data_IF_996074445154
#
_entry.id   IF_996074445154
#
_cell.length_a   1.000
_cell.length_b   1.000
_cell.length_c   1.000
_cell.angle_alpha   90.00
_cell.angle_beta   90.00
_cell.angle_gamma   90.00
#
_symmetry.space_group_name_H-M   'P 1'
#
loop_
_entity.id
_entity.type
_entity.pdbx_description
1 polymer ?
#
# COMPACT_ATOMS: atom_id res chain seq x y z
N UNK A 1 9.37 -24.13 3.21
CA UNK A 1 9.44 -23.73 1.63
C UNK A 1 8.68 -25.63 1.34
N UNK A 2 7.29 -26.19 0.45
CA UNK A 2 6.93 -27.25 -0.15
C UNK A 2 7.47 -27.46 -0.78
N UNK A 3 7.54 -29.10 -1.26
CA UNK A 3 8.13 -29.35 -2.68
C UNK A 3 6.90 -30.27 -3.20
N UNK A 4 6.26 -29.58 -4.49
CA UNK A 4 5.21 -29.95 -5.07
C UNK A 4 5.65 -30.52 -6.59
N UNK A 5 5.00 -31.91 -6.87
CA UNK A 5 5.23 -31.80 -8.67
C UNK A 5 3.73 -31.84 -9.25
N UNK A 6 4.19 -31.36 -10.30
CA UNK A 6 2.99 -30.80 -11.19
C UNK A 6 2.94 -31.07 -12.47
N UNK A 7 1.64 -31.38 -12.84
CA UNK A 7 1.43 -31.64 -13.98
C UNK A 7 2.44 -30.79 -15.27
N UNK A 8 2.17 -30.97 -16.89
CA UNK A 8 2.99 -30.38 -17.52
C UNK A 8 1.31 -30.17 -18.84
N UNK A 9 0.69 -31.04 -18.50
CA UNK A 9 -1.14 -31.26 -19.56
C UNK A 9 -1.74 -30.33 -18.31
N UNK A 10 -1.46 -30.20 -17.20
CA UNK A 10 -2.76 -29.56 -16.03
C UNK A 10 -2.18 -29.13 -15.13
N UNK A 11 -1.72 -27.71 -15.24
CA UNK A 11 -1.02 -26.74 -14.36
C UNK A 11 -1.67 -27.06 -13.40
N UNK A 12 -3.24 -27.03 -12.82
CA UNK A 12 -3.96 -27.20 -11.85
C UNK A 12 -3.64 -28.43 -10.56
N UNK A 13 -3.11 -29.61 -11.64
CA UNK A 13 -2.75 -30.60 -10.88
C UNK A 13 -1.28 -30.42 -10.00
N UNK A 14 -1.45 -30.72 -8.80
CA UNK A 14 -0.37 -30.33 -7.91
C UNK A 14 -0.42 -31.60 -6.82
N UNK A 15 0.96 -32.35 -6.70
CA UNK A 15 0.98 -33.17 -5.60
C UNK A 15 2.01 -33.10 -5.00
N UNK A 16 1.64 -32.72 -3.51
CA UNK A 16 2.49 -32.57 -2.40
C UNK A 16 3.95 -33.76 -2.37
N UNK A 17 4.93 -33.11 -2.51
CA UNK A 17 5.97 -34.32 -2.32
C UNK A 17 5.83 -35.34 -1.29
N UNK A 18 5.00 -35.28 -0.14
CA UNK A 18 4.63 -36.11 1.25
C UNK A 18 3.76 -36.93 1.19
N UNK A 19 3.00 -36.44 0.16
CA UNK A 19 1.77 -37.73 -0.16
C UNK A 19 2.51 -38.74 -1.70
N UNK A 20 3.35 -38.35 -2.01
CA UNK A 20 4.46 -39.11 -2.69
C UNK A 20 5.03 -40.28 -1.93
N UNK A 21 6.04 -39.60 -1.23
CA UNK A 21 6.37 -40.78 0.09
C UNK A 21 5.49 -41.45 0.30
N UNK A 22 4.26 -40.88 0.95
CA UNK A 22 3.10 -41.50 1.66
C UNK A 22 2.68 -43.47 0.90
N UNK A 23 3.10 -43.29 -0.35
CA UNK A 23 2.50 -44.37 -0.86
C UNK A 23 2.18 -44.23 -2.96
N UNK A 24 1.92 -42.66 -2.84
CA UNK A 24 1.68 -42.35 -4.63
C UNK A 24 0.92 -43.47 -5.32
N UNK A 25 -0.15 -44.25 -4.82
CA UNK A 25 -0.93 -45.19 -5.68
C UNK A 25 -1.82 -44.81 -6.61
N UNK A 26 -2.17 -43.52 -6.62
CA UNK A 26 -2.61 -42.79 -7.82
C UNK A 26 -1.97 -42.79 -8.93
N UNK A 27 -0.79 -42.07 -8.72
CA UNK A 27 0.52 -41.52 -9.58
C UNK A 27 0.95 -42.46 -10.29
N UNK A 28 1.36 -43.78 -9.63
CA UNK A 28 2.37 -44.51 -9.84
C UNK A 28 1.17 -45.53 -11.20
N UNK A 29 0.02 -45.04 -11.56
CA UNK A 29 -0.47 -45.88 -12.32
C UNK A 29 -0.56 -44.57 -13.66
N UNK A 30 0.29 -43.81 -13.93
CA UNK A 30 0.49 -42.98 -15.12
C UNK A 30 2.02 -42.40 -14.83
N UNK A 31 2.86 -42.61 -14.05
CA UNK A 31 4.43 -42.34 -14.05
C UNK A 31 4.60 -43.64 -13.27
N UNK A 32 5.87 -44.62 -13.69
CA UNK A 32 6.53 -45.47 -13.48
C UNK A 32 7.04 -45.18 -12.16
N UNK A 33 8.16 -44.57 -11.66
CA UNK A 33 9.05 -44.05 -10.85
C UNK A 33 8.79 -42.30 -10.43
N UNK A 34 7.70 -41.90 -10.11
CA UNK A 34 7.54 -40.63 -9.34
C UNK A 34 8.34 -40.18 -8.65
N UNK A 35 8.63 -41.07 -7.61
CA UNK A 35 10.05 -40.27 -6.91
C UNK A 35 11.18 -40.60 -7.38
N UNK A 36 11.72 -40.92 -8.20
CA UNK A 36 13.28 -40.56 -8.94
C UNK A 36 12.73 -39.56 -9.89
N UNK A 37 11.52 -39.15 -10.44
CA UNK A 37 11.55 -37.48 -11.85
C UNK A 37 11.46 -36.65 -10.40
N UNK A 38 10.88 -36.71 -9.05
CA UNK A 38 10.54 -35.42 -8.15
C UNK A 38 12.49 -35.10 -7.77
N UNK A 39 13.24 -36.39 -7.51
CA UNK A 39 14.51 -36.24 -7.27
C UNK A 39 15.12 -35.99 -8.33
N UNK A 40 15.16 -36.08 -9.19
CA UNK A 40 16.06 -35.97 -10.82
C UNK A 40 15.95 -34.23 -10.92
N UNK A 41 14.21 -34.14 -10.42
CA UNK A 41 14.30 -31.99 -10.90
C UNK A 41 14.60 -31.20 -9.72
N UNK A 42 14.27 -32.34 -8.31
CA UNK A 42 15.11 -31.12 -7.41
C UNK A 42 16.41 -31.07 -7.67
N UNK A 43 17.18 -32.27 -8.18
CA UNK A 43 18.62 -32.22 -8.61
C UNK A 43 18.90 -30.80 -9.79
N UNK A 44 18.03 -31.02 -10.32
CA UNK A 44 18.25 -29.66 -11.50
C UNK A 44 17.93 -28.38 -10.99
N UNK A 45 17.05 -28.24 -10.28
CA UNK A 45 16.31 -27.02 -8.92
C UNK A 45 17.82 -26.71 -8.49
N UNK A 46 18.70 -27.62 -7.42
CA UNK A 46 19.67 -27.62 -6.47
C UNK A 46 20.53 -26.75 -7.65
N UNK A 47 20.80 -26.80 -8.89
CA UNK A 47 22.03 -26.25 -9.67
C UNK A 47 21.37 -24.25 -10.02
N UNK A 48 20.46 -24.26 -9.57
CA UNK A 48 19.32 -22.93 -9.63
C UNK A 48 19.74 -22.48 -7.79
N UNK A 49 19.34 -23.44 -7.27
CA UNK A 49 19.30 -22.86 -5.34
C UNK A 49 19.81 -23.66 -5.05
N UNK A 50 21.01 -23.22 -4.53
CA UNK A 50 22.05 -24.72 -4.10
C UNK A 50 21.49 -25.05 -2.63
N UNK A 51 21.02 -24.45 -1.96
CA UNK A 51 20.50 -24.70 -0.83
C UNK A 51 19.39 -26.06 -0.73
N UNK A 52 18.72 -26.43 -1.72
CA UNK A 52 17.71 -26.86 -2.06
C UNK A 52 18.96 -28.48 -1.98
N UNK A 53 20.23 -28.81 -1.62
CA UNK A 53 21.19 -29.73 -1.30
C UNK A 53 21.08 -29.68 0.29
N UNK A 54 20.58 -28.96 0.73
CA UNK A 54 20.32 -29.43 2.44
C UNK A 54 19.28 -30.23 2.66
N UNK A 55 18.00 -30.37 1.71
CA UNK A 55 17.07 -31.06 2.10
C UNK A 55 16.93 -32.74 0.83
N UNK A 56 17.82 -32.45 0.20
CA UNK A 56 18.19 -33.27 -1.19
C UNK A 56 19.24 -34.70 0.19
N UNK A 57 19.64 -33.97 0.97
CA UNK A 57 20.16 -34.83 1.79
C UNK A 57 19.55 -36.14 2.68
N UNK A 58 18.07 -35.46 2.83
CA UNK A 58 16.89 -36.20 3.49
C UNK A 58 16.74 -37.19 2.53
N UNK A 59 16.61 -38.41 2.71
CA UNK A 59 16.06 -39.68 2.15
C UNK A 59 14.59 -39.39 1.43
N UNK A 60 13.66 -38.34 2.08
CA UNK A 60 12.47 -38.55 1.65
C UNK A 60 12.50 -36.79 1.64
N UNK A 61 12.61 -35.93 0.94
CA UNK A 61 12.59 -34.77 0.79
C UNK A 61 11.40 -33.99 0.51
N UNK A 62 10.61 -33.73 1.61
CA UNK A 62 9.24 -32.98 1.09
C UNK A 62 9.30 -31.51 1.91
N UNK A 63 9.91 -30.59 2.53
CA UNK A 63 9.95 -29.50 2.42
C UNK A 63 11.62 -28.78 2.75
N UNK A 64 11.76 -27.70 2.49
CA UNK A 64 13.30 -26.87 3.16
C UNK A 64 12.43 -25.94 4.37
N UNK A 65 13.37 -26.37 5.23
CA UNK A 65 12.96 -25.11 6.52
C UNK A 65 14.10 -23.93 6.10
N UNK A 66 13.10 -22.43 5.85
CA UNK A 66 13.70 -21.71 6.02
C UNK A 66 13.50 -20.58 6.84
N UNK A 67 14.98 -19.46 7.14
CA UNK A 67 14.37 -18.72 8.19
C UNK A 67 14.06 -17.46 7.49
N UNK A 68 13.76 -15.96 8.38
CA UNK A 68 13.21 -15.16 7.37
C UNK A 68 14.10 -13.96 6.42
N UNK A 69 15.71 -14.52 6.05
CA UNK A 69 16.48 -14.43 5.44
C UNK A 69 16.58 -14.80 4.54
N UNK A 70 16.55 -16.33 4.17
CA UNK A 70 16.42 -17.09 3.54
C UNK A 70 15.09 -17.06 2.40
N UNK A 71 13.94 -16.87 3.18
CA UNK A 71 12.84 -16.55 2.24
C UNK A 71 12.94 -15.79 1.58
N UNK A 72 13.35 -14.56 2.17
CA UNK A 72 13.30 -13.26 1.29
C UNK A 72 14.44 -13.32 -0.02
N UNK A 73 15.93 -13.78 0.15
CA UNK A 73 16.59 -14.50 -1.21
C UNK A 73 15.71 -15.01 -1.80
N UNK A 74 14.97 -16.08 -1.34
CA UNK A 74 14.09 -17.22 -2.18
C UNK A 74 12.96 -15.75 -3.09
N UNK A 75 12.56 -15.58 -1.76
CA UNK A 75 10.78 -14.67 -2.90
C UNK A 75 11.64 -13.35 -3.88
N UNK A 76 12.97 -13.04 -3.36
CA UNK A 76 13.05 -11.66 -4.30
C UNK A 76 13.90 -11.92 -5.44
N UNK A 77 14.44 -13.14 -5.46
CA UNK A 77 15.87 -13.40 -7.07
C UNK A 77 15.60 -14.92 -6.89
N UNK A 78 15.38 -15.47 -6.17
CA UNK A 78 15.18 -17.50 -6.43
C UNK A 78 14.41 -18.31 -7.31
N UNK A 79 12.88 -17.18 -7.21
CA UNK A 79 11.87 -17.74 -7.25
C UNK A 79 11.84 -17.20 -8.97
N UNK A 80 11.97 -16.40 -9.15
CA UNK A 80 11.88 -15.66 -10.69
C UNK A 80 12.66 -16.94 -11.46
N UNK A 81 14.35 -16.70 -10.81
CA UNK A 81 14.87 -17.59 -11.68
C UNK A 81 14.51 -19.17 -11.74
N UNK A 82 13.80 -19.80 -10.95
CA UNK A 82 13.36 -20.96 -10.99
C UNK A 82 11.94 -21.21 -12.25
N UNK A 83 11.18 -19.81 -11.85
CA UNK A 83 10.94 -20.11 -13.04
C UNK A 83 10.50 -19.82 -14.02
N UNK A 84 11.73 -18.85 -14.55
CA UNK A 84 12.63 -19.05 -16.00
C UNK A 84 12.98 -20.14 -16.51
N UNK A 85 13.41 -20.93 -14.98
CA UNK A 85 14.10 -22.42 -15.84
C UNK A 85 13.00 -23.22 -15.67
N UNK A 86 11.49 -23.35 -15.81
CA UNK A 86 10.79 -23.93 -16.50
C UNK A 86 10.43 -24.59 -15.12
N UNK A 87 10.37 -24.07 -13.61
CA UNK A 87 9.64 -24.90 -12.37
C UNK A 87 8.42 -24.12 -12.26
N UNK A 88 7.40 -25.10 -11.83
CA UNK A 88 6.43 -23.91 -10.94
C UNK A 88 6.73 -23.28 -9.85
N UNK A 89 6.98 -22.17 -9.38
CA UNK A 89 6.67 -21.74 -8.11
C UNK A 89 5.71 -20.86 -7.61
N UNK A 90 5.08 -21.56 -6.48
CA UNK A 90 4.39 -20.82 -6.00
C UNK A 90 4.74 -19.91 -5.22
N UNK A 91 4.17 -18.57 -4.96
CA UNK A 91 4.42 -17.51 -4.15
C UNK A 91 3.01 -17.46 -3.10
N UNK A 92 3.19 -16.77 -1.47
CA UNK A 92 2.34 -16.52 -0.84
C UNK A 92 1.70 -15.34 -1.42
N UNK A 93 0.13 -15.46 -1.48
CA UNK A 93 -0.59 -14.50 -1.75
C UNK A 93 -0.18 -12.82 -1.69
N UNK A 94 0.50 -12.82 -0.11
CA UNK A 94 1.11 -11.49 0.50
C UNK A 94 1.79 -11.12 -0.35
N UNK A 95 2.56 -11.78 -0.93
CA UNK A 95 4.02 -11.71 -1.77
C UNK A 95 3.83 -11.43 -3.16
N UNK A 96 2.95 -11.71 -3.50
CA UNK A 96 2.30 -11.41 -4.89
C UNK A 96 1.56 -9.89 -4.53
N UNK A 97 1.20 -9.30 -3.55
CA UNK A 97 0.31 -8.38 -3.32
C UNK A 97 1.61 -7.14 -2.30
N UNK A 98 2.47 -7.18 -2.74
CA UNK A 98 3.46 -6.59 -1.99
C UNK A 98 3.05 -4.83 -2.15
N UNK A 99 2.97 -4.52 -1.09
CA UNK A 99 2.56 -3.25 -0.22
C UNK A 99 3.85 -2.87 0.08
N UNK A 100 4.00 -1.27 -0.40
CA UNK A 100 5.74 -1.13 -0.37
C UNK A 100 5.51 0.05 1.17
N UNK A 101 6.44 0.29 1.50
CA UNK A 101 6.82 1.17 3.09
C UNK A 101 6.56 2.56 2.25
N UNK A 102 5.95 3.53 3.14
CA UNK A 102 5.87 4.86 2.54
C UNK A 102 5.77 5.42 3.40
N UNK A 103 5.11 7.17 3.60
CA UNK A 103 4.86 7.95 4.40
C UNK A 103 3.76 8.04 4.23
N UNK A 104 3.10 8.36 5.44
CA UNK A 104 1.37 8.60 5.31
C UNK A 104 1.30 10.16 6.34
N UNK A 105 0.93 11.54 5.82
CA UNK A 105 0.90 12.57 6.42
C UNK A 105 -0.66 12.59 7.25
N UNK A 106 -0.94 12.63 8.31
CA UNK A 106 -2.22 13.45 9.04
C UNK A 106 -2.28 14.58 9.48
N UNK A 107 -3.59 15.12 8.82
CA UNK A 107 -3.70 16.75 9.26
C UNK A 107 -4.81 16.75 9.80
N UNK A 108 -4.74 17.03 11.33
CA UNK A 108 -5.96 17.54 12.25
C UNK A 108 -6.37 19.29 12.03
N UNK A 109 -7.47 19.77 11.76
CA UNK A 109 -7.63 21.27 11.77
C UNK A 109 -8.07 21.57 13.25
N UNK A 110 -7.05 22.63 14.02
CA UNK A 110 -7.66 23.37 15.18
C UNK A 110 -8.82 23.59 15.16
N UNK A 111 -9.89 23.02 15.55
CA UNK A 111 -11.00 24.03 15.76
C UNK A 111 -10.68 24.81 17.61
N UNK A 112 -10.91 25.92 16.70
CA UNK A 112 -10.83 27.82 17.02
C UNK A 112 -12.57 27.70 17.30
N UNK A 113 -12.87 27.90 18.44
CA UNK A 113 -14.69 27.38 18.89
C UNK A 113 -15.41 28.57 18.01
N UNK A 114 -17.02 27.87 18.08
CA UNK A 114 -17.81 28.19 17.84
C UNK A 114 -18.22 28.66 16.08
N UNK A 115 -18.95 27.74 15.25
CA UNK A 115 -19.62 27.90 14.37
C UNK A 115 -20.57 29.50 14.27
N UNK A 116 -20.27 30.29 14.12
CA UNK A 116 -21.01 31.70 13.54
C UNK A 116 -20.01 32.02 12.77
N UNK A 117 -20.37 32.28 11.48
CA UNK A 117 -19.78 32.74 10.39
C UNK A 117 -18.39 33.00 9.42
N UNK A 118 -18.21 31.86 9.00
CA UNK A 118 -16.82 32.39 8.33
C UNK A 118 -15.59 32.33 9.47
N UNK A 119 -14.06 31.46 8.59
CA UNK A 119 -14.01 31.59 7.45
C UNK A 119 -12.95 30.13 7.38
N UNK A 120 -13.47 29.23 6.37
CA UNK A 120 -12.48 28.07 5.98
C UNK A 120 -11.02 28.66 5.45
N UNK A 121 -10.04 28.93 6.27
CA UNK A 121 -8.64 29.93 6.31
C UNK A 121 -7.71 28.96 5.43
N UNK A 122 -7.11 29.12 4.52
CA UNK A 122 -6.01 28.23 3.72
C UNK A 122 -4.33 28.64 4.71
N UNK A 123 -4.74 29.67 6.02
CA UNK A 123 -3.81 30.06 6.43
C UNK A 123 -4.25 28.85 7.88
N UNK A 124 -5.25 28.74 8.14
CA UNK A 124 -5.43 27.76 9.27
C UNK A 124 -4.61 26.79 9.34
N UNK A 125 -4.12 27.06 11.01
CA UNK A 125 -2.98 25.58 11.12
C UNK A 125 -3.77 25.09 11.77
N UNK A 126 -2.68 23.61 11.49
CA UNK A 126 -3.06 22.29 11.97
C UNK A 126 -1.96 21.67 12.35
N UNK A 127 -2.97 20.43 13.02
CA UNK A 127 -1.55 19.66 13.94
C UNK A 127 -1.59 18.86 12.33
N UNK A 128 0.22 18.73 12.83
CA UNK A 128 0.89 17.62 11.53
C UNK A 128 1.69 16.56 11.99
N UNK A 129 1.62 15.42 11.62
CA UNK A 129 1.74 14.44 12.02
C UNK A 129 2.59 13.42 11.08
N UNK A 130 3.73 13.07 10.35
CA UNK A 130 4.23 12.10 9.48
C UNK A 130 3.77 10.83 10.45
N UNK A 131 3.58 9.36 9.69
CA UNK A 131 3.85 8.26 9.95
C UNK A 131 4.28 7.65 8.84
N UNK A 132 4.68 6.39 9.15
CA UNK A 132 5.25 5.12 8.57
C UNK A 132 3.94 4.62 8.03
N UNK A 133 4.01 3.91 6.53
CA UNK A 133 2.73 3.37 6.40
C UNK A 133 3.09 2.22 4.99
N UNK A 134 2.22 0.89 5.36
CA UNK A 134 2.47 0.06 4.61
C UNK A 134 1.36 0.27 3.48
N UNK A 135 1.56 0.74 1.95
CA UNK A 135 0.19 1.20 1.16
C UNK A 135 -0.33 2.06 1.98
N UNK A 136 -1.22 2.25 2.40
CA UNK A 136 -1.96 3.03 2.91
C UNK A 136 -2.54 2.94 4.59
N UNK A 137 -2.12 1.75 4.85
CA UNK A 137 -2.48 1.68 6.40
C UNK A 137 -1.13 2.05 6.66
N UNK A 138 -1.52 2.86 8.11
CA UNK A 138 -0.50 3.60 9.26
C UNK A 138 0.12 2.32 10.20
N UNK A 139 1.41 2.24 10.13
CA UNK A 139 1.72 1.40 11.38
C UNK A 139 1.47 1.84 12.90
N UNK A 140 1.48 1.10 13.82
CA UNK A 140 1.48 1.31 15.36
C UNK A 140 2.66 1.35 15.99
N UNK A 141 3.08 2.12 16.89
CA UNK A 141 4.09 2.29 17.51
C UNK A 141 4.93 0.94 18.09
N UNK A 142 4.24 -0.06 18.33
CA UNK A 142 4.64 -1.34 18.50
C UNK A 142 5.01 -2.30 17.44
N UNK A 143 4.49 -2.12 15.92
CA UNK A 143 4.51 -2.44 14.80
C UNK A 143 5.67 -1.99 14.48
N UNK A 144 6.13 -0.30 14.36
CA UNK A 144 7.54 0.03 14.05
C UNK A 144 8.52 -0.48 15.02
N UNK A 145 8.33 -0.30 16.20
CA UNK A 145 9.10 -0.95 17.21
C UNK A 145 9.57 -2.22 17.07
N UNK A 146 8.46 -3.33 16.45
CA UNK A 146 9.38 -4.49 15.67
C UNK A 146 10.01 -4.74 14.59
N UNK A 147 9.30 -3.70 14.10
CA UNK A 147 10.29 -3.08 12.76
C UNK A 147 11.83 -3.07 12.90
N UNK A 148 12.16 -1.92 14.09
CA UNK A 148 13.42 -1.20 14.15
C UNK A 148 14.47 -2.39 15.13
N UNK A 149 13.33 -3.39 15.63
CA UNK A 149 13.93 -4.37 16.36
C UNK A 149 14.79 -5.45 15.25
N UNK A 150 13.57 -6.21 14.65
CA UNK A 150 14.17 -6.88 13.54
C UNK A 150 14.52 -6.63 12.37
N UNK A 151 15.82 -6.94 12.11
CA UNK A 151 17.09 -6.64 11.19
C UNK A 151 16.35 -7.85 10.19
N UNK A 152 15.56 -7.97 10.26
CA UNK A 152 14.78 -9.22 9.17
C UNK A 152 13.99 -8.58 8.00
N UNK A 153 14.44 -8.65 6.53
CA UNK A 153 13.36 -8.46 5.71
C UNK A 153 12.04 -8.83 5.54
N UNK A 154 11.82 -9.93 6.58
CA UNK A 154 10.36 -10.54 6.28
C UNK A 154 10.14 -9.97 7.81
N UNK A 155 8.80 -9.55 8.35
CA UNK A 155 8.13 -8.94 9.52
C UNK A 155 6.62 -9.31 9.34
N UNK A 156 6.12 -10.05 10.26
CA UNK A 156 4.69 -10.62 10.56
C UNK A 156 4.57 -9.41 11.44
N UNK A 157 3.24 -8.56 10.92
CA UNK A 157 2.47 -7.45 11.30
C UNK A 157 0.79 -8.12 10.57
N UNK A 158 -0.17 -7.96 11.73
CA UNK A 158 -1.26 -8.26 11.95
C UNK A 158 -1.88 -9.74 11.29
N UNK A 159 -0.60 -10.29 11.66
CA UNK A 159 -1.23 -11.74 11.57
C UNK A 159 -0.81 -11.92 10.03
N UNK A 160 0.13 -10.97 9.11
CA UNK A 160 0.54 -11.30 7.70
C UNK A 160 2.11 -11.11 7.48
N UNK A 161 2.49 -11.47 6.65
CA UNK A 161 4.05 -11.57 6.28
C UNK A 161 4.27 -10.04 5.73
N UNK A 162 5.25 -9.28 5.48
CA UNK A 162 5.31 -8.36 4.50
C UNK A 162 6.93 -8.10 4.97
N UNK A 163 6.98 -7.88 3.55
CA UNK A 163 8.69 -7.68 3.23
C UNK A 163 9.00 -6.24 2.93
N UNK A 164 10.30 -5.99 3.78
CA UNK A 164 10.58 -4.21 4.42
C UNK A 164 11.99 -4.30 4.27
N UNK A 165 12.24 -3.39 3.58
CA UNK A 165 13.23 -3.11 3.14
C UNK A 165 14.08 -2.45 4.54
N UNK A 166 15.48 -3.09 5.45
CA UNK A 166 15.90 -2.65 6.60
C UNK A 166 16.06 -0.61 6.42
N UNK A 167 16.62 -0.71 5.23
CA UNK A 167 17.34 0.68 4.78
C UNK A 167 16.51 1.65 4.70
N UNK A 168 15.19 1.18 3.87
CA UNK A 168 13.98 2.06 3.84
C UNK A 168 13.20 2.46 5.48
N UNK A 169 13.17 1.09 5.97
CA UNK A 169 12.96 1.57 7.66
C UNK A 169 13.77 2.45 8.27
N UNK A 170 15.28 2.65 8.04
CA UNK A 170 15.74 3.00 8.73
C UNK A 170 15.85 4.59 8.24
N UNK A 171 15.88 5.02 7.34
CA UNK A 171 15.32 5.94 6.53
C UNK A 171 14.32 7.13 6.57
N UNK A 172 13.30 5.92 6.51
CA UNK A 172 12.02 6.55 7.39
C UNK A 172 11.81 6.58 8.74
N UNK A 173 12.62 6.30 10.04
CA UNK A 173 12.33 6.50 11.31
C UNK A 173 13.11 7.59 11.72
N UNK A 174 14.64 7.66 11.14
CA UNK A 174 15.41 8.99 11.08
C UNK A 174 14.48 10.09 10.71
N UNK A 175 14.06 9.88 9.46
CA UNK A 175 12.91 11.09 9.16
C UNK A 175 11.68 11.76 10.40
N UNK A 176 11.68 10.42 10.94
CA UNK A 176 10.56 10.70 11.85
C UNK A 176 11.05 11.61 12.62
N UNK A 177 12.10 11.30 13.54
CA UNK A 177 12.88 12.07 14.55
C UNK A 177 13.24 13.61 14.59
N UNK A 178 13.82 13.56 12.86
CA UNK A 178 14.05 15.04 12.60
C UNK A 178 12.89 15.81 12.12
N UNK A 179 12.02 15.25 12.29
CA UNK A 179 10.57 16.12 12.21
C UNK A 179 10.08 16.78 12.93
N UNK A 180 10.31 18.03 13.51
CA UNK A 180 9.63 18.63 14.57
C UNK A 180 8.23 18.58 13.97
N UNK A 181 7.28 18.61 14.92
CA UNK A 181 5.43 18.42 15.21
C UNK A 181 5.75 20.41 14.90
N UNK A 182 5.54 20.74 13.84
CA UNK A 182 5.59 22.55 13.35
C UNK A 182 3.97 22.10 12.87
N UNK A 183 3.18 23.03 13.51
CA UNK A 183 2.01 23.16 13.03
C UNK A 183 2.03 23.71 11.51
N UNK A 184 1.77 22.95 10.03
CA UNK A 184 1.48 23.43 8.91
C UNK A 184 0.16 24.31 8.91
N UNK A 185 0.25 25.21 7.84
CA UNK A 185 -1.10 25.91 6.95
C UNK A 185 -2.01 24.75 6.00
N UNK A 186 -3.10 24.84 6.76
CA UNK A 186 -3.97 23.95 5.68
C UNK A 186 -3.99 24.19 3.84
N UNK A 187 -3.51 25.12 3.75
CA UNK A 187 -2.63 25.77 2.13
C UNK A 187 -1.78 24.52 1.61
N UNK A 188 -0.54 24.44 2.82
CA UNK A 188 0.58 23.62 2.52
C UNK A 188 0.24 22.03 2.96
N UNK A 189 -1.00 21.53 3.36
CA UNK A 189 -1.70 20.44 3.38
C UNK A 189 -2.35 19.96 1.93
N UNK A 190 -3.02 21.06 1.50
CA UNK A 190 -3.65 21.26 0.11
C UNK A 190 -2.62 20.79 -1.16
N UNK A 191 -1.51 21.64 -1.13
CA UNK A 191 -0.04 21.37 -1.67
C UNK A 191 0.59 19.97 -1.46
N UNK A 192 0.35 19.39 -0.45
CA UNK A 192 1.46 18.33 -0.38
C UNK A 192 0.36 16.88 -1.18
N UNK A 193 -1.17 16.88 -0.81
CA UNK A 193 -2.31 16.23 -1.21
C UNK A 193 -2.28 16.69 -2.75
N UNK A 194 -1.68 18.00 -3.09
CA UNK A 194 -1.65 17.73 -4.98
C UNK A 194 -0.26 17.13 -5.36
N UNK A 195 0.99 17.29 -4.80
CA UNK A 195 2.05 17.36 -5.02
C UNK A 195 2.09 15.34 -5.73
N UNK A 196 2.89 15.12 -6.37
CA UNK A 196 3.11 13.85 -6.57
C UNK A 196 4.25 13.32 -5.82
N UNK A 197 4.09 11.72 -5.46
CA UNK A 197 5.32 11.46 -4.43
C UNK A 197 6.98 11.66 -4.66
N UNK A 198 7.29 11.95 -5.95
CA UNK A 198 8.51 12.02 -6.77
C UNK A 198 9.07 13.74 -6.80
N UNK A 199 8.50 14.90 -6.27
CA UNK A 199 8.24 15.71 -6.34
C UNK A 199 8.73 16.21 -4.74
N UNK A 200 8.20 15.52 -4.03
CA UNK A 200 8.45 15.70 -2.09
C UNK A 200 9.88 15.53 -1.83
N UNK A 201 10.80 16.21 -1.57
CA UNK A 201 11.54 15.70 -0.72
C UNK A 201 11.96 15.06 0.63
N UNK A 202 11.39 13.59 0.16
CA UNK A 202 11.08 12.78 1.38
C UNK A 202 11.25 11.70 1.19
N UNK A 203 12.40 10.75 2.01
CA UNK A 203 13.29 9.57 1.92
C UNK A 203 12.24 8.81 1.73
N UNK A 204 11.43 8.30 1.54
CA UNK A 204 10.02 7.52 1.23
C UNK A 204 9.34 7.60 0.64
N UNK A 205 8.25 7.78 -0.61
CA UNK A 205 7.31 7.86 -1.49
C UNK A 205 5.91 8.22 -0.55
N UNK A 206 5.22 9.40 -0.34
CA UNK A 206 4.17 9.82 0.16
C UNK A 206 2.95 8.75 -0.56
N UNK A 207 2.34 7.88 0.52
CA UNK A 207 1.16 7.07 0.02
C UNK A 207 -0.11 7.47 0.09
N UNK A 208 -0.04 8.94 0.76
CA UNK A 208 -1.29 8.90 1.21
C UNK A 208 -1.46 10.08 2.05
N UNK A 209 -2.04 11.19 2.28
CA UNK A 209 -2.40 12.62 2.93
C UNK A 209 -3.88 12.89 3.64
N UNK A 210 -4.33 12.06 4.98
CA UNK A 210 -5.29 11.99 5.43
C UNK A 210 -5.42 13.46 6.44
N UNK A 211 -6.71 13.97 6.44
CA UNK A 211 -7.05 15.20 7.38
C UNK A 211 -8.49 14.93 7.71
N UNK A 212 -8.86 15.99 8.79
CA UNK A 212 -9.98 15.49 9.84
C UNK A 212 -10.99 16.91 9.46
N UNK A 213 -12.23 16.73 9.15
CA UNK A 213 -13.02 17.31 9.55
C UNK A 213 -13.50 18.59 8.06
N UNK A 214 -13.43 20.09 7.91
CA UNK A 214 -13.83 20.24 6.57
C UNK A 214 -12.56 20.08 5.72
N UNK A 215 -11.38 19.88 6.21
CA UNK A 215 -10.05 19.69 5.09
C UNK A 215 -10.02 18.17 4.93
N UNK A 216 -10.41 17.50 5.28
CA UNK A 216 -10.61 15.90 5.27
C UNK A 216 -11.74 15.76 4.14
N UNK A 217 -12.60 16.39 4.23
CA UNK A 217 -14.19 16.66 3.33
C UNK A 217 -13.23 17.22 2.07
N UNK A 218 -12.63 18.07 2.15
CA UNK A 218 -12.18 18.61 0.71
C UNK A 218 -11.03 17.71 0.08
N UNK A 219 -10.03 17.23 0.66
CA UNK A 219 -9.05 16.49 -0.14
C UNK A 219 -9.93 14.98 -0.45
N UNK A 220 -11.55 14.66 0.18
CA UNK A 220 -11.91 13.44 -0.04
C UNK A 220 -12.96 13.79 -1.48
N UNK A 221 -12.70 14.94 -1.39
CA UNK A 221 -14.23 15.81 -2.96
C UNK A 221 -15.18 15.26 -2.13
N UNK A 222 -15.32 15.69 -0.62
CA UNK A 222 -16.98 16.15 -0.31
C UNK A 222 -17.75 16.93 0.44
N UNK A 223 -16.72 17.97 -0.09
CA UNK A 223 -16.82 19.30 1.09
C UNK A 223 -17.86 19.88 0.39
N UNK A 224 -18.73 19.70 -1.02
CA UNK A 224 -19.57 20.14 -1.55
C UNK A 224 -21.14 19.96 -0.35
N UNK A 225 -20.84 18.78 -0.16
CA UNK A 225 -22.66 17.89 0.60
C UNK A 225 -22.57 18.64 2.13
N UNK A 226 -21.23 19.45 2.97
CA UNK A 226 -21.17 20.41 4.14
C UNK A 226 -21.62 21.83 3.55
N UNK A 227 -21.48 22.55 2.51
CA UNK A 227 -22.01 23.69 1.95
C UNK A 227 -22.66 24.21 2.38
N UNK A 228 -23.23 25.53 3.46
CA UNK A 228 -24.11 26.01 3.18
C UNK A 228 -24.47 26.96 2.44
N UNK A 229 -25.75 27.06 1.85
CA UNK A 229 -26.41 27.82 0.62
C UNK A 229 -26.10 29.36 1.02
N UNK A 230 -25.09 29.96 0.05
CA UNK A 230 -24.70 31.48 -0.20
C UNK A 230 -25.90 32.20 -0.86
N UNK A 231 -25.96 32.93 -0.13
CA UNK A 231 -26.86 34.11 -0.70
C UNK A 231 -26.56 34.69 -2.06
N UNK A 232 -27.74 35.53 -3.02
CA UNK A 232 -26.63 36.12 -4.32
C UNK A 232 -27.12 37.32 -3.58
N UNK A 233 -25.49 38.10 -4.42
CA UNK A 233 -25.44 39.18 -3.89
C UNK A 233 -26.76 40.19 -4.24
N UNK A 234 -26.45 41.38 -3.71
CA UNK A 234 -27.60 42.63 -3.65
C UNK A 234 -27.27 43.20 -5.42
N UNK A 235 -28.61 43.11 -5.99
CA UNK A 235 -27.99 43.32 -7.44
C UNK A 235 -27.98 41.96 -8.73
N UNK A 236 -28.32 40.94 -8.35
CA UNK A 236 -28.50 39.67 -8.81
C UNK A 236 -30.01 39.75 -9.13
N UNK A 237 -30.63 39.85 -10.55
CA UNK A 237 -31.68 40.01 -11.11
C UNK A 237 -32.19 38.71 -11.73
N UNK A 238 -32.21 37.57 -11.04
CA UNK A 238 -32.67 36.00 -11.57
C UNK A 238 -32.67 35.09 -10.41
N UNK A 239 -33.77 34.32 -11.01
CA UNK A 239 -33.54 32.78 -10.05
C UNK A 239 -32.47 31.72 -9.81
N UNK A 240 -31.97 31.67 -9.19
CA UNK A 240 -30.96 30.50 -9.44
C UNK A 240 -31.58 28.98 -8.96
N UNK A 241 -31.63 28.09 -10.18
CA UNK A 241 -31.71 26.82 -9.78
C UNK A 241 -31.07 26.35 -8.88
N UNK A 242 -31.28 25.13 -8.06
CA UNK A 242 -30.66 24.61 -6.90
C UNK A 242 -28.98 23.87 -7.41
N UNK A 243 -29.02 23.81 -8.20
CA UNK A 243 -27.81 23.15 -8.72
C UNK A 243 -26.60 24.74 -9.48
N UNK A 244 -27.05 25.38 -9.71
CA UNK A 244 -26.48 26.74 -9.80
C UNK A 244 -26.38 27.50 -8.53
N UNK A 245 -27.38 27.15 -7.17
CA UNK A 245 -27.47 27.86 -6.18
C UNK A 245 -25.76 26.90 -5.54
N UNK A 246 -25.81 25.62 -5.65
CA UNK A 246 -24.88 24.78 -5.00
C UNK A 246 -23.22 25.09 -5.86
N UNK A 247 -23.62 25.72 -7.41
CA UNK A 247 -22.24 25.88 -7.76
C UNK A 247 -21.63 27.44 -7.17
N UNK A 248 -22.60 28.05 -7.09
CA UNK A 248 -22.48 29.47 -6.38
C UNK A 248 -21.86 29.14 -4.75
N UNK A 249 -22.26 28.40 -3.95
CA UNK A 249 -21.48 27.71 -2.82
C UNK A 249 -20.35 27.80 -3.03
N UNK A 250 -20.36 26.57 -3.81
CA UNK A 250 -19.18 25.86 -3.88
C UNK A 250 -17.73 27.00 -4.57
N UNK A 251 -18.01 27.91 -5.22
CA UNK A 251 -17.00 28.92 -5.78
C UNK A 251 -17.06 29.77 -4.69
N UNK A 252 -18.16 30.49 -3.73
CA UNK A 252 -18.06 30.98 -3.02
C UNK A 252 -16.61 30.23 -1.89
N UNK A 253 -17.24 28.89 -1.54
CA UNK A 253 -16.49 28.73 -0.99
C UNK A 253 -14.50 28.25 -1.31
N UNK A 254 -14.74 27.90 -2.46
CA UNK A 254 -13.11 28.02 -2.88
C UNK A 254 -12.34 29.27 -2.96
N UNK A 255 -13.20 30.63 -3.21
CA UNK A 255 -12.60 31.90 -3.21
C UNK A 255 -12.52 32.05 -1.77
N UNK A 256 -12.83 31.68 -0.50
CA UNK A 256 -12.75 31.83 0.81
C UNK A 256 -10.98 31.29 0.99
N UNK A 257 -11.03 29.73 0.24
CA UNK A 257 -9.99 29.35 0.80
C UNK A 257 -9.16 29.33 -0.81
N UNK A 258 -8.88 30.69 -1.37
CA UNK A 258 -8.40 31.52 -2.07
C UNK A 258 -8.01 29.85 -3.26
N UNK A 259 -8.62 29.03 -3.49
CA UNK A 259 -8.15 28.49 -4.29
C UNK A 259 -9.02 29.49 -5.99
N UNK A 260 -8.20 28.40 -7.50
CA UNK A 260 -8.86 28.44 -8.37
C UNK A 260 -10.06 27.56 -8.63
N UNK A 261 -11.09 27.93 -9.30
CA UNK A 261 -11.92 26.61 -9.75
C UNK A 261 -11.98 27.07 -11.27
N UNK A 262 -12.24 25.75 -11.68
CA UNK A 262 -12.72 24.99 -13.16
C UNK A 262 -14.34 24.59 -13.31
N UNK A 263 -14.73 25.40 -13.88
CA UNK A 263 -16.58 24.98 -13.78
C UNK A 263 -16.58 24.22 -14.80
N UNK A 264 -16.44 22.86 -15.08
CA UNK A 264 -16.47 21.96 -16.49
C UNK A 264 -18.33 21.88 -16.49
N UNK A 265 -19.69 22.65 -16.09
CA UNK A 265 -20.68 22.03 -16.01
C UNK A 265 -20.94 22.08 -17.99
N UNK A 266 -21.66 21.17 -18.43
CA UNK A 266 -22.30 21.36 -19.42
C UNK A 266 -22.71 22.19 -20.06
N UNK A 267 -22.75 22.67 -21.64
CA UNK A 267 -23.17 23.71 -22.47
C UNK A 267 -24.60 23.98 -21.90
N UNK A 268 -24.92 25.24 -21.88
CA UNK A 268 -26.56 25.55 -21.47
C UNK A 268 -27.34 25.14 -20.23
N UNK A 269 -26.45 25.16 -19.27
CA UNK A 269 -26.43 25.25 -17.58
C UNK A 269 -26.72 26.17 -16.87
N UNK A 270 -26.03 27.73 -18.11
CA UNK A 270 -26.22 29.08 -17.18
C UNK A 270 -24.75 29.11 -16.28
N UNK A 271 -23.63 29.16 -17.20
CA UNK A 271 -22.59 29.01 -16.46
C UNK A 271 -22.17 30.88 -16.83
N UNK A 272 -22.37 31.63 -17.03
CA UNK A 272 -22.58 33.19 -17.22
C UNK A 272 -23.73 33.87 -16.36
#
# INVERSE_FOLDING_TARGET
MEFLLQSVEDPSLLVPAAQLWAGGDGLRRWLDRPDELLLAELGRASTIYPELGTALRQARPNALDLDSDGAYDFLSTRAAALDQAGFGVLVPSWWSRRRKLGLTASASPQQDGVVTGGRFSRNALVEFEWRLAIGDDPLTEDELAALAATKAPLVRLRGEWVAVDAEQVRRGLEFLKCQPAEPKTAAEIIALAASHADDLDTPLPVTSVQADGWLGDLLTGRAERSLQPVPTPDGFHADLRPYQQRGLSWLAFLSELGLGACLADDMGLGKT
#
